data_IF_410514081273
#
_entry.id   IF_410514081273
#
_cell.length_a   1.000
_cell.length_b   1.000
_cell.length_c   1.000
_cell.angle_alpha   90.00
_cell.angle_beta   90.00
_cell.angle_gamma   90.00
#
_symmetry.space_group_name_H-M   'P 1'
#
loop_
_entity.id
_entity.type
_entity.pdbx_description
1 polymer ?
#
# COMPACT_ATOMS: atom_id res chain seq x y z
N UNK A 1 -19.38 -34.65 -34.25
CA UNK A 1 -18.97 -34.38 -33.00
C UNK A 1 -18.60 -35.84 -32.63
N UNK A 2 -17.26 -36.18 -32.24
CA UNK A 2 -17.15 -37.79 -31.92
C UNK A 2 -17.51 -37.53 -30.00
N UNK A 3 -17.64 -38.64 -29.91
CA UNK A 3 -18.24 -38.88 -28.31
C UNK A 3 -16.61 -38.48 -27.51
N UNK A 4 -15.63 -38.68 -27.92
CA UNK A 4 -14.47 -38.54 -27.14
C UNK A 4 -14.66 -36.92 -27.20
N UNK A 5 -14.53 -36.04 -27.97
CA UNK A 5 -14.59 -34.53 -27.64
C UNK A 5 -15.52 -34.20 -26.64
N UNK A 6 -17.04 -34.82 -26.85
CA UNK A 6 -17.95 -34.47 -26.35
C UNK A 6 -17.81 -34.77 -24.66
N UNK A 7 -17.18 -35.84 -24.38
CA UNK A 7 -16.71 -36.00 -23.09
C UNK A 7 -15.24 -35.04 -22.23
N UNK A 8 -14.66 -35.01 -23.39
CA UNK A 8 -13.57 -33.77 -23.09
C UNK A 8 -14.21 -32.56 -22.67
N UNK A 9 -15.22 -32.00 -23.59
CA UNK A 9 -15.46 -30.38 -22.95
C UNK A 9 -16.47 -30.69 -21.97
N UNK A 10 -17.47 -31.70 -21.91
CA UNK A 10 -17.57 -31.69 -20.25
C UNK A 10 -16.53 -31.68 -19.08
N UNK A 11 -15.58 -32.87 -19.10
CA UNK A 11 -14.26 -32.64 -18.22
C UNK A 11 -14.00 -31.32 -17.96
N UNK A 12 -13.76 -30.38 -19.06
CA UNK A 12 -13.36 -29.22 -19.14
C UNK A 12 -14.27 -28.83 -18.10
N UNK A 13 -15.21 -27.97 -18.56
CA UNK A 13 -16.42 -27.46 -18.33
C UNK A 13 -16.87 -28.18 -16.46
N UNK A 14 -16.62 -29.50 -16.17
CA UNK A 14 -17.28 -29.51 -15.17
C UNK A 14 -15.36 -29.18 -13.84
N UNK A 15 -14.47 -29.34 -14.46
CA UNK A 15 -13.35 -28.54 -13.71
C UNK A 15 -13.02 -27.09 -13.62
N UNK A 16 -13.68 -26.22 -14.60
CA UNK A 16 -13.80 -25.34 -14.97
C UNK A 16 -14.93 -24.86 -13.59
N UNK A 17 -16.08 -25.18 -13.34
CA UNK A 17 -17.26 -25.05 -12.72
C UNK A 17 -16.38 -25.03 -11.15
N UNK A 18 -15.61 -26.40 -10.67
CA UNK A 18 -14.99 -26.75 -9.57
C UNK A 18 -14.09 -26.17 -9.13
N UNK A 19 -12.99 -25.27 -9.95
CA UNK A 19 -12.15 -24.37 -9.78
C UNK A 19 -12.98 -22.75 -9.08
N UNK A 20 -14.01 -22.58 -10.24
CA UNK A 20 -14.94 -21.77 -9.44
C UNK A 20 -15.25 -21.37 -8.58
N UNK A 21 -16.06 -22.54 -7.97
CA UNK A 21 -16.23 -22.99 -6.46
C UNK A 21 -15.02 -23.12 -5.76
N UNK A 22 -14.48 -23.62 -5.56
CA UNK A 22 -13.44 -23.32 -5.22
C UNK A 22 -12.78 -22.13 -4.30
N UNK A 23 -12.80 -21.34 -5.74
CA UNK A 23 -11.93 -20.00 -5.63
C UNK A 23 -12.68 -18.95 -5.04
N UNK A 24 -14.20 -19.22 -4.85
CA UNK A 24 -14.81 -18.42 -4.24
C UNK A 24 -14.39 -18.39 -2.56
N UNK A 25 -14.21 -19.70 -2.05
CA UNK A 25 -14.38 -19.71 -0.79
C UNK A 25 -12.54 -19.10 0.37
N UNK A 26 -11.77 -18.96 -0.86
CA UNK A 26 -10.51 -18.27 -0.53
C UNK A 26 -10.28 -17.04 -0.62
N UNK A 27 -11.15 -16.21 -1.67
CA UNK A 27 -11.02 -14.78 -1.74
C UNK A 27 -11.43 -13.92 -0.66
N UNK A 28 -12.93 -14.69 0.08
CA UNK A 28 -14.00 -14.19 0.70
C UNK A 28 -13.16 -14.03 2.29
N UNK A 29 -11.64 -14.76 2.62
CA UNK A 29 -11.25 -15.06 3.77
C UNK A 29 -10.03 -14.62 3.87
N UNK A 30 -9.99 -13.31 3.28
CA UNK A 30 -8.88 -12.10 3.50
C UNK A 30 -9.68 -10.40 3.26
N UNK A 31 -10.89 -10.66 3.75
CA UNK A 31 -11.43 -9.31 4.56
C UNK A 31 -12.02 -9.55 5.27
N UNK A 32 -12.19 -8.86 6.43
CA UNK A 32 -12.90 -9.04 7.65
C UNK A 32 -12.64 -9.83 8.49
N UNK A 33 -11.41 -9.27 9.42
CA UNK A 33 -11.33 -9.45 10.57
C UNK A 33 -10.43 -7.97 11.04
N UNK A 34 -10.96 -6.75 10.78
CA UNK A 34 -10.54 -5.60 11.27
C UNK A 34 -11.94 -5.26 12.04
N UNK A 35 -12.32 -5.15 13.17
CA UNK A 35 -12.50 -4.36 14.20
C UNK A 35 -11.81 -4.78 15.68
N UNK A 36 -10.51 -3.56 16.10
CA UNK A 36 -10.10 -3.08 16.63
C UNK A 36 -9.58 -1.83 16.29
N UNK A 37 -10.51 -0.83 16.54
CA UNK A 37 -10.35 0.68 16.55
C UNK A 37 -10.30 0.76 18.11
N UNK A 38 -9.26 0.45 18.89
CA UNK A 38 -8.64 0.92 19.94
C UNK A 38 -7.61 2.27 19.71
N UNK A 39 -8.90 3.46 19.71
CA UNK A 39 -7.89 4.64 20.00
C UNK A 39 -7.23 4.58 20.83
N UNK A 40 -5.93 4.44 21.43
CA UNK A 40 -5.41 3.62 22.16
C UNK A 40 -3.69 4.53 21.36
N UNK A 41 -3.59 5.94 21.57
CA UNK A 41 -1.99 6.10 20.87
C UNK A 41 -1.44 4.97 20.90
N UNK A 42 -0.20 4.21 20.14
CA UNK A 42 1.32 3.01 20.55
C UNK A 42 1.42 4.15 22.01
N UNK A 43 1.56 3.48 22.84
CA UNK A 43 2.78 3.97 24.06
C UNK A 43 3.36 4.57 23.56
N UNK A 44 4.17 6.06 23.47
CA UNK A 44 5.15 6.68 22.41
C UNK A 44 5.81 6.63 24.14
N UNK A 45 6.87 5.52 24.05
CA UNK A 45 7.95 5.60 24.77
C UNK A 45 8.47 6.77 25.04
N UNK A 46 8.32 7.72 26.08
CA UNK A 46 8.56 9.05 25.98
C UNK A 46 10.15 8.34 26.67
N UNK A 47 10.35 7.91 25.80
CA UNK A 47 12.39 8.28 26.20
C UNK A 47 12.52 9.13 25.10
N UNK A 48 13.14 10.51 25.87
CA UNK A 48 13.47 11.73 24.71
C UNK A 48 14.92 10.68 23.64
N UNK A 49 14.36 10.79 22.28
CA UNK A 49 14.89 10.14 21.46
C UNK A 49 16.05 11.70 21.23
N UNK A 50 17.21 11.54 21.99
CA UNK A 50 18.39 12.33 22.00
C UNK A 50 18.84 11.85 20.23
N UNK A 51 17.93 12.42 19.36
CA UNK A 51 18.08 12.49 18.00
C UNK A 51 18.99 13.91 18.03
N UNK A 52 19.84 13.98 17.77
CA UNK A 52 20.83 15.36 17.34
C UNK A 52 19.55 15.93 16.60
N UNK A 53 19.30 17.90 17.25
CA UNK A 53 18.75 18.39 16.66
C UNK A 53 18.69 18.59 15.11
N UNK A 54 19.42 18.31 14.56
CA UNK A 54 19.87 18.79 13.03
C UNK A 54 20.07 17.44 11.75
N UNK A 55 19.53 16.22 12.63
CA UNK A 55 19.67 15.15 11.72
C UNK A 55 18.67 15.14 10.90
N UNK A 56 17.38 15.56 10.60
CA UNK A 56 16.02 16.18 9.74
C UNK A 56 17.26 16.77 8.85
N UNK A 57 17.73 18.20 8.44
CA UNK A 57 18.24 18.83 8.07
C UNK A 57 19.09 18.20 7.03
N UNK A 58 19.84 17.29 7.10
CA UNK A 58 20.59 16.60 6.04
C UNK A 58 20.05 15.95 5.20
N UNK A 59 18.78 15.24 5.25
CA UNK A 59 17.90 15.04 4.11
C UNK A 59 17.23 15.64 3.00
N UNK A 60 17.60 15.14 2.11
CA UNK A 60 17.46 15.89 0.77
C UNK A 60 17.08 14.74 -0.41
N UNK A 61 16.83 15.47 -1.60
CA UNK A 61 16.31 14.65 -2.52
C UNK A 61 17.12 15.44 -3.84
N UNK A 62 16.59 14.69 -5.18
CA UNK A 62 17.22 15.51 -6.44
C UNK A 62 16.02 15.61 -7.05
N UNK A 63 16.23 17.00 -7.87
CA UNK A 63 14.42 17.45 -8.18
C UNK A 63 14.93 17.05 -9.53
N UNK A 64 13.56 17.25 -10.32
CA UNK A 64 13.42 16.48 -11.62
C UNK A 64 14.25 17.78 -13.05
N UNK A 65 14.82 18.56 -12.41
CA UNK A 65 16.01 19.81 -13.55
C UNK A 65 17.21 19.56 -12.76
N UNK A 66 17.34 18.02 -12.14
CA UNK A 66 19.01 17.78 -11.64
C UNK A 66 19.51 18.57 -10.20
N UNK A 67 18.10 19.92 -9.71
CA UNK A 67 18.96 20.39 -8.69
C UNK A 67 18.99 19.34 -7.19
N UNK A 68 19.91 19.56 -6.43
CA UNK A 68 19.62 19.19 -5.29
C UNK A 68 19.06 20.14 -4.18
N UNK A 69 17.28 19.64 -3.90
CA UNK A 69 17.04 19.91 -2.50
C UNK A 69 17.69 19.69 -0.90
N UNK A 70 17.56 20.31 -0.14
CA UNK A 70 17.49 19.80 0.90
C UNK A 70 16.79 20.56 2.26
N UNK A 71 16.44 19.51 3.52
CA UNK A 71 15.45 20.37 4.39
C UNK A 71 16.26 21.55 4.99
N UNK A 72 17.76 21.91 5.39
CA UNK A 72 17.77 22.74 5.78
C UNK A 72 17.94 24.18 5.02
N UNK A 73 17.53 23.75 3.67
CA UNK A 73 17.36 25.26 2.91
C UNK A 73 16.00 26.22 2.88
N UNK A 74 15.52 25.34 3.66
CA UNK A 74 13.92 25.65 4.44
C UNK A 74 13.84 26.23 5.86
N UNK A 75 14.93 26.10 6.77
CA UNK A 75 15.05 26.44 8.09
C UNK A 75 14.42 28.11 8.09
N UNK A 76 13.70 28.01 9.43
CA UNK A 76 12.64 28.99 9.83
C UNK A 76 11.79 29.73 8.58
N UNK A 77 11.27 28.33 8.03
CA UNK A 77 9.99 28.05 7.49
C UNK A 77 9.43 27.59 7.90
N UNK A 78 7.94 27.40 7.65
CA UNK A 78 6.81 26.59 7.57
C UNK A 78 6.92 25.70 6.40
N UNK A 79 7.03 24.07 6.70
CA UNK A 79 7.08 23.27 5.74
C UNK A 79 5.99 22.15 5.50
N UNK A 80 5.31 21.83 5.11
CA UNK A 80 4.46 20.83 4.55
C UNK A 80 5.12 20.05 3.74
N UNK A 81 5.21 18.17 4.30
CA UNK A 81 6.18 17.50 2.99
C UNK A 81 4.81 16.35 3.03
N UNK A 82 4.57 16.49 1.57
CA UNK A 82 3.30 15.70 0.92
C UNK A 82 4.21 14.65 0.08
N UNK A 83 3.79 13.28 0.79
CA UNK A 83 4.33 12.15 0.75
C UNK A 83 3.32 11.11 -0.20
N UNK A 84 3.40 11.11 -2.59
CA UNK A 84 2.63 10.39 -2.73
C UNK A 84 3.32 9.84 -3.63
N UNK A 85 2.57 8.90 -4.31
CA UNK A 85 2.92 8.35 -5.40
C UNK A 85 1.83 7.47 -6.69
N UNK A 86 2.26 7.61 -7.67
CA UNK A 86 1.34 7.47 -8.58
C UNK A 86 0.70 6.18 -8.49
N UNK A 87 0.96 5.21 -8.36
CA UNK A 87 0.65 3.78 -7.82
C UNK A 87 0.01 3.73 -6.42
N UNK A 88 0.13 4.53 -5.47
CA UNK A 88 -0.55 4.46 -4.10
C UNK A 88 -2.38 5.00 -4.10
N UNK A 89 -2.79 3.89 -4.41
CA UNK A 89 -4.52 4.43 -4.44
C UNK A 89 -5.06 5.44 -3.50
N UNK A 90 -4.92 4.76 -2.14
CA UNK A 90 -5.77 5.69 -1.59
C UNK A 90 -4.94 7.39 -1.36
N UNK A 91 -3.75 7.56 -1.79
CA UNK A 91 -3.06 9.06 -2.02
C UNK A 91 -3.36 9.71 -2.79
N UNK A 92 -3.71 8.99 -4.06
CA UNK A 92 -4.34 9.41 -5.66
C UNK A 92 -5.65 10.00 -5.30
N UNK A 93 -6.42 9.52 -4.11
CA UNK A 93 -7.50 10.51 -4.21
C UNK A 93 -7.24 11.72 -2.93
N UNK A 94 -6.33 11.35 -1.96
CA UNK A 94 -5.91 12.80 -1.60
C UNK A 94 -5.38 14.21 -2.18
N UNK A 95 -4.74 13.76 -3.51
CA UNK A 95 -4.23 14.49 -4.25
C UNK A 95 -4.66 15.37 -5.58
N UNK A 96 -5.13 16.57 -5.85
CA UNK A 96 -6.04 17.65 -5.95
C UNK A 96 -5.71 17.11 -7.82
#
# INVERSE_FOLDING_TARGET
MNSKSKILVEIILLVLLLCVYSGCNRWTSRQEASPSNTNAPPAVSSTPSARPENEASAYGWTLQDNQRARLSDYLGKVVVLDFYATWCEPCRDETP
#
